data_IF_021539699189
#
_entry.id   IF_021539699189
#
_cell.length_a   1.000
_cell.length_b   1.000
_cell.length_c   1.000
_cell.angle_alpha   90.00
_cell.angle_beta   90.00
_cell.angle_gamma   90.00
#
_symmetry.space_group_name_H-M   'P 1'
#
loop_
_entity.id
_entity.type
_entity.pdbx_description
1 polymer ?
#
# COMPACT_ATOMS: atom_id res chain seq x y z
N UNK A 1 4.18 -7.76 10.01
CA UNK A 1 4.15 -8.30 8.11
C UNK A 1 5.02 -9.66 8.24
N UNK A 2 5.40 -10.34 9.18
CA UNK A 2 6.54 -11.57 9.06
C UNK A 2 5.01 -12.68 9.15
N UNK A 3 4.31 -12.69 10.07
CA UNK A 3 2.90 -13.68 9.67
C UNK A 3 2.32 -13.86 8.39
N UNK A 4 2.19 -12.52 7.59
CA UNK A 4 1.45 -12.70 6.55
C UNK A 4 2.26 -12.45 5.30
N UNK A 5 3.30 -12.79 5.21
CA UNK A 5 4.20 -12.78 4.10
C UNK A 5 4.49 -14.61 4.16
N UNK A 6 4.72 -15.66 5.10
CA UNK A 6 4.40 -16.52 5.60
C UNK A 6 3.08 -17.52 5.25
N UNK A 7 1.52 -16.40 5.57
CA UNK A 7 0.84 -17.09 4.72
C UNK A 7 0.23 -17.22 3.47
N UNK A 8 0.95 -15.81 2.62
CA UNK A 8 0.38 -15.13 1.50
C UNK A 8 1.76 -15.66 0.77
N UNK A 9 2.56 -15.53 1.03
CA UNK A 9 3.93 -16.07 0.20
C UNK A 9 4.88 -17.17 0.76
N UNK A 10 4.48 -18.29 1.30
CA UNK A 10 5.23 -19.17 1.78
C UNK A 10 6.48 -19.75 1.14
N UNK A 11 6.22 -19.88 -0.30
CA UNK A 11 7.58 -20.11 -0.95
C UNK A 11 8.46 -19.18 -1.02
N UNK A 12 7.85 -17.80 -0.67
CA UNK A 12 9.09 -16.49 -0.68
C UNK A 12 9.19 -16.60 -2.45
N UNK A 13 8.58 -16.98 -3.44
CA UNK A 13 9.17 -16.81 -4.90
C UNK A 13 8.39 -15.79 -5.15
N UNK A 14 7.20 -15.07 -4.69
CA UNK A 14 6.86 -13.89 -5.31
C UNK A 14 7.44 -12.31 -5.87
N UNK A 15 8.72 -12.35 -5.06
CA UNK A 15 9.10 -11.23 -4.71
C UNK A 15 8.48 -9.95 -4.13
N UNK A 16 7.69 -10.56 -3.78
CA UNK A 16 7.24 -9.18 -2.61
C UNK A 16 7.32 -9.18 -1.69
N UNK A 17 8.24 -7.94 -0.90
CA UNK A 17 8.06 -7.55 0.12
C UNK A 17 7.04 -6.73 1.02
N UNK A 18 6.70 -7.69 2.17
CA UNK A 18 5.86 -7.26 2.94
C UNK A 18 6.50 -6.13 4.49
N UNK A 19 5.75 -5.05 3.98
CA UNK A 19 6.68 -4.09 5.18
C UNK A 19 5.17 -3.29 5.81
N UNK A 20 5.57 -3.09 7.13
CA UNK A 20 5.18 -2.71 7.90
C UNK A 20 5.26 -0.95 8.59
N UNK A 21 4.28 -0.32 8.16
CA UNK A 21 4.16 0.59 8.77
C UNK A 21 3.45 1.40 9.60
N UNK A 22 3.61 0.86 11.05
CA UNK A 22 2.99 0.96 12.37
C UNK A 22 2.83 2.66 12.89
N UNK A 23 3.39 3.31 12.48
CA UNK A 23 2.97 4.92 12.91
C UNK A 23 2.31 5.51 11.86
N UNK A 24 2.46 5.07 11.14
CA UNK A 24 2.18 5.89 9.19
C UNK A 24 2.95 6.55 9.47
N UNK A 25 4.36 6.81 9.91
CA UNK A 25 5.35 7.84 9.18
C UNK A 25 5.48 7.86 7.49
N UNK A 26 5.70 6.81 6.90
CA UNK A 26 5.68 6.89 5.54
C UNK A 26 4.23 7.12 4.91
N UNK A 27 3.28 6.66 5.26
CA UNK A 27 2.09 7.20 4.62
C UNK A 27 1.95 8.29 4.92
N UNK A 28 2.09 8.81 6.09
CA UNK A 28 2.02 10.44 6.11
C UNK A 28 2.95 11.63 5.39
N UNK A 29 4.13 10.58 5.42
CA UNK A 29 5.33 11.97 4.49
C UNK A 29 4.61 11.98 2.62
N UNK A 30 3.72 10.72 2.74
CA UNK A 30 2.97 10.34 1.38
C UNK A 30 2.12 11.34 0.97
N UNK A 31 1.19 11.87 2.20
CA UNK A 31 -0.02 12.58 1.90
C UNK A 31 -1.24 11.50 1.56
N UNK A 32 -0.71 10.46 1.90
CA UNK A 32 -1.74 8.61 1.61
C UNK A 32 -2.42 8.44 2.89
N UNK A 33 -2.43 9.44 3.82
CA UNK A 33 -3.36 8.83 5.08
C UNK A 33 -4.64 8.87 4.94
N UNK A 34 -6.06 8.31 5.30
CA UNK A 34 -7.08 8.35 5.77
C UNK A 34 -8.07 8.50 7.26
N UNK A 35 -9.04 8.85 7.28
CA UNK A 35 -9.54 8.48 8.52
C UNK A 35 -10.20 7.14 8.36
N UNK A 36 -9.98 5.76 8.79
CA UNK A 36 -10.33 4.72 8.92
C UNK A 36 -11.53 4.07 10.08
N UNK A 37 -11.42 5.55 11.15
CA UNK A 37 -11.66 5.19 12.39
C UNK A 37 -12.83 4.12 12.84
N UNK A 38 -13.70 4.25 12.03
CA UNK A 38 -15.10 3.62 12.23
C UNK A 38 -15.46 2.11 11.91
N UNK A 39 -14.13 1.86 11.22
CA UNK A 39 -13.54 0.35 10.68
C UNK A 39 -12.95 -0.13 11.18
N UNK A 40 -11.77 0.41 11.38
CA UNK A 40 -10.48 0.04 11.30
C UNK A 40 -9.70 0.30 12.38
N UNK A 41 -10.65 1.50 13.50
CA UNK A 41 -10.06 1.71 14.99
C UNK A 41 -8.79 2.96 14.96
N UNK A 42 -8.51 3.23 13.45
CA UNK A 42 -7.69 4.25 13.64
C UNK A 42 -7.23 4.58 11.91
N UNK A 43 -6.32 5.63 12.08
CA UNK A 43 -5.95 6.15 10.75
C UNK A 43 -5.49 5.18 9.53
N UNK A 44 -5.70 4.67 8.47
CA UNK A 44 -4.81 3.79 7.78
C UNK A 44 -4.09 4.31 6.27
N UNK A 45 -3.57 3.66 5.54
CA UNK A 45 -2.99 4.14 4.00
C UNK A 45 -4.37 3.86 3.39
N UNK A 46 -4.25 4.99 2.14
CA UNK A 46 -4.94 5.46 1.43
C UNK A 46 -4.88 3.66 0.66
N UNK A 47 -5.78 3.20 -0.17
CA UNK A 47 -4.88 2.21 -1.41
C UNK A 47 -4.25 2.42 -2.68
N UNK A 48 -3.27 2.24 -3.19
CA UNK A 48 -2.42 2.66 -4.54
C UNK A 48 -1.41 2.16 -4.98
N UNK A 49 -0.81 2.55 -6.01
CA UNK A 49 0.14 2.17 -6.39
C UNK A 49 1.13 2.49 -6.81
N UNK A 50 2.46 2.73 -6.43
CA UNK A 50 3.45 3.57 -7.17
C UNK A 50 4.44 3.10 -7.94
N UNK A 51 4.77 4.15 -9.42
CA UNK A 51 5.84 3.34 -9.86
C UNK A 51 7.15 4.20 -9.52
N UNK A 52 8.37 3.82 -8.71
CA UNK A 52 9.45 4.64 -8.30
C UNK A 52 10.56 4.31 -8.98
N UNK A 53 11.50 5.25 -8.96
CA UNK A 53 12.77 5.09 -10.49
C UNK A 53 13.68 5.94 -9.54
N UNK A 54 14.75 5.43 -8.88
CA UNK A 54 16.04 6.51 -8.51
C UNK A 54 15.52 7.05 -7.18
N UNK A 55 14.56 6.34 -6.40
CA UNK A 55 13.52 6.83 -5.26
C UNK A 55 13.06 8.15 -5.39
N UNK A 56 12.55 8.63 -6.64
CA UNK A 56 11.35 9.65 -7.19
C UNK A 56 10.44 8.76 -7.81
N UNK A 57 9.01 9.42 -7.25
CA UNK A 57 8.35 8.64 -7.56
C UNK A 57 7.52 9.49 -9.18
N UNK A 58 7.62 8.09 -9.60
CA UNK A 58 7.34 8.68 -11.50
C UNK A 58 6.19 8.46 -11.44
N UNK A 59 4.96 7.64 -10.85
CA UNK A 59 3.66 7.32 -11.07
C UNK A 59 3.32 7.07 -10.37
N UNK A 60 1.83 7.25 -9.86
CA UNK A 60 0.89 6.98 -8.86
C UNK A 60 -0.39 7.62 -8.90
N UNK A 61 -1.11 5.56 -8.82
CA UNK A 61 -1.95 5.47 -8.93
C UNK A 61 -2.44 5.14 -7.81
N UNK A 62 -3.64 6.21 -7.38
CA UNK A 62 -4.05 6.54 -6.09
C UNK A 62 -5.73 5.94 -6.36
N UNK A 63 -6.45 5.30 -5.43
CA UNK A 63 -7.48 5.34 -5.64
C UNK A 63 -8.58 6.47 -4.57
N UNK A 64 -9.06 6.95 -5.60
CA UNK A 64 -10.53 7.85 -5.22
C UNK A 64 -11.04 8.14 -4.15
N UNK A 65 -11.80 6.91 -3.80
CA UNK A 65 -12.32 6.29 -2.94
C UNK A 65 -11.64 5.55 -1.48
N UNK A 66 -10.32 6.12 -1.61
CA UNK A 66 -9.56 5.46 -0.43
C UNK A 66 -8.91 4.05 -0.18
N UNK A 67 -10.42 3.12 -0.99
CA UNK A 67 -10.38 1.74 -0.17
C UNK A 67 -10.45 0.73 -1.44
N UNK A 68 -11.35 1.85 -2.53
CA UNK A 68 -11.83 0.11 -3.47
C UNK A 68 -10.30 0.12 -4.56
N UNK A 69 -10.89 -1.01 -5.16
CA UNK A 69 -10.08 -1.43 -6.06
C UNK A 69 -9.80 -1.58 -7.95
N UNK A 70 -9.35 -0.39 -8.40
CA UNK A 70 -9.51 -0.14 -10.14
C UNK A 70 -7.48 0.60 -10.32
N UNK A 71 -7.84 1.67 -10.06
CA UNK A 71 -6.30 1.96 -10.82
C UNK A 71 -5.07 1.66 -10.05
N UNK A 72 -5.42 0.80 -9.05
CA UNK A 72 -3.74 0.71 -7.93
C UNK A 72 -3.80 -0.83 -8.46
N UNK A 73 -4.59 -1.99 -9.32
CA UNK A 73 -4.67 -3.50 -9.85
C UNK A 73 -3.47 -3.47 -10.59
N UNK A 74 -3.09 -4.77 -10.22
CA UNK A 74 -1.70 -4.96 -10.75
C UNK A 74 -1.16 -4.87 -12.47
N UNK A 75 -2.37 -5.14 -13.22
CA UNK A 75 -3.39 -5.24 -14.35
C UNK A 75 -3.30 -3.49 -14.77
N UNK A 76 -3.07 -2.78 -13.86
CA UNK A 76 -3.67 -1.25 -14.57
C UNK A 76 -1.93 -0.38 -14.63
N UNK A 77 -1.11 -0.94 -13.63
CA UNK A 77 0.78 -0.89 -13.55
C UNK A 77 1.44 -1.53 -14.59
N UNK A 78 1.02 -2.66 -14.85
CA UNK A 78 2.23 -3.45 -15.36
C UNK A 78 1.88 -3.53 -17.24
#
# INVERSE_FOLDING_TARGET
MKAWGKTLDPSGSSGIRFLGDPSLAFTKALDLSFDGASIFGGDRSKRYALLIEDGAVKEAHVESDNTGLNVSAADKVL
#
